data_IF_605740956194
#
_entry.id   IF_605740956194
#
_cell.length_a   1.000
_cell.length_b   1.000
_cell.length_c   1.000
_cell.angle_alpha   90.00
_cell.angle_beta   90.00
_cell.angle_gamma   90.00
#
_symmetry.space_group_name_H-M   'P 1'
#
loop_
_entity.id
_entity.type
_entity.pdbx_description
1 polymer ?
#
# COMPACT_ATOMS: atom_id res chain seq x y z
N UNK A 1 -0.41 -19.80 14.69
CA UNK A 1 -0.86 -19.38 13.47
C UNK A 1 -0.96 -17.69 13.30
N UNK A 2 0.26 -16.99 12.54
CA UNK A 2 -0.20 -16.18 12.74
C UNK A 2 -1.12 -15.59 12.12
N UNK A 3 -1.94 -14.26 12.15
CA UNK A 3 -3.15 -13.43 11.45
C UNK A 3 -2.11 -13.02 10.89
N UNK A 4 -1.94 -13.17 9.30
CA UNK A 4 -1.75 -12.38 8.48
C UNK A 4 -3.41 -11.48 7.80
N UNK A 5 -2.83 -9.98 8.80
CA UNK A 5 -4.16 -8.81 8.77
C UNK A 5 -3.68 -8.81 6.98
N UNK A 6 -4.69 -8.44 6.30
CA UNK A 6 -4.51 -8.04 5.00
C UNK A 6 -4.53 -6.91 5.14
N UNK A 7 -3.88 -6.27 4.26
CA UNK A 7 -3.94 -4.80 4.59
C UNK A 7 -5.33 -4.09 4.06
N UNK A 8 -6.07 -3.54 4.38
CA UNK A 8 -7.58 -3.36 4.03
C UNK A 8 -7.66 -1.86 2.83
N UNK A 9 -7.70 -2.47 1.78
CA UNK A 9 -7.48 -2.27 0.48
C UNK A 9 -8.73 -1.04 1.06
N UNK A 10 -9.96 -0.70 1.87
CA UNK A 10 -10.32 0.36 2.32
C UNK A 10 -9.87 1.41 2.94
N UNK A 11 -8.50 1.19 3.25
CA UNK A 11 -7.90 2.33 3.83
C UNK A 11 -7.11 3.26 3.22
N UNK A 12 -6.31 2.61 2.15
CA UNK A 12 -5.65 3.44 0.99
C UNK A 12 -6.81 4.39 0.19
N UNK A 13 -7.92 3.45 -0.05
CA UNK A 13 -8.83 3.93 -0.83
C UNK A 13 -9.47 5.50 0.05
N UNK A 14 -9.45 5.46 1.62
CA UNK A 14 -9.73 6.23 2.22
C UNK A 14 -8.85 7.46 2.64
N UNK A 15 -7.80 7.57 2.42
CA UNK A 15 -6.85 8.04 2.28
C UNK A 15 -6.77 9.12 1.12
N UNK A 16 -7.18 8.33 0.04
CA UNK A 16 -6.80 8.96 -1.71
C UNK A 16 -8.17 9.79 -1.68
N UNK A 17 -9.29 9.46 -1.27
CA UNK A 17 -10.54 10.06 -1.10
C UNK A 17 -10.36 11.62 -0.22
N UNK A 18 -9.60 11.20 1.10
CA UNK A 18 -9.65 12.53 1.81
C UNK A 18 -8.06 13.82 1.40
N UNK A 19 -7.37 12.82 0.65
CA UNK A 19 -6.53 13.59 -0.17
C UNK A 19 -7.09 15.15 -1.72
N UNK A 20 -8.12 14.00 -2.35
CA UNK A 20 -9.32 14.55 -3.04
C UNK A 20 -9.58 16.17 -2.55
N UNK A 21 -10.37 15.73 -1.52
CA UNK A 21 -11.09 16.90 -0.68
C UNK A 21 -10.44 17.56 -0.21
N UNK A 22 -9.55 17.84 0.28
CA UNK A 22 -8.19 18.59 0.52
C UNK A 22 -7.83 19.41 -0.38
N UNK A 23 -7.48 18.82 -1.79
CA UNK A 23 -7.31 19.61 -2.58
C UNK A 23 -8.24 20.25 -3.44
N UNK A 24 -9.33 19.49 -3.55
CA UNK A 24 -10.43 20.66 -3.77
C UNK A 24 -10.77 22.14 -2.69
N UNK A 25 -10.37 22.19 -0.89
CA UNK A 25 -10.46 22.95 -0.28
C UNK A 25 -9.43 23.94 -0.90
N UNK A 26 -8.09 23.40 -1.49
CA UNK A 26 -7.44 24.36 -1.44
C UNK A 26 -7.28 25.59 -2.77
N UNK A 27 -8.56 24.98 -3.75
CA UNK A 27 -8.65 25.77 -4.75
C UNK A 27 -9.76 26.95 -4.47
N UNK A 28 -10.50 26.58 -3.45
CA UNK A 28 -11.53 27.70 -2.83
C UNK A 28 -10.78 28.45 -1.96
N UNK A 29 -9.58 27.98 -1.21
CA UNK A 29 -8.54 28.93 -0.08
C UNK A 29 -7.81 30.14 -0.37
N UNK A 30 -8.07 30.94 0.44
CA UNK A 30 -7.48 32.35 0.27
C UNK A 30 -6.81 32.97 1.08
N UNK A 31 -6.90 32.15 2.73
CA UNK A 31 -6.04 32.18 3.94
C UNK A 31 -4.90 31.78 3.95
N UNK A 32 -3.51 32.39 4.23
CA UNK A 32 -2.10 31.48 3.79
C UNK A 32 -2.48 30.73 5.07
N UNK A 33 -2.83 31.04 6.43
CA UNK A 33 -2.80 30.39 6.95
C UNK A 33 -3.70 28.78 7.24
N UNK A 34 -4.49 28.89 6.75
CA UNK A 34 -5.60 27.47 6.28
C UNK A 34 -4.99 26.72 5.05
N UNK A 35 -4.16 27.68 4.14
CA UNK A 35 -3.55 26.87 2.95
C UNK A 35 -2.07 25.99 3.92
N UNK A 36 -1.58 26.57 4.54
CA UNK A 36 -0.72 25.65 5.06
C UNK A 36 -0.83 24.63 6.17
N UNK A 37 -1.99 24.91 6.69
CA UNK A 37 -2.66 23.86 7.40
C UNK A 37 -3.36 22.33 6.49
N UNK A 38 -4.21 22.91 5.61
CA UNK A 38 -4.27 21.92 4.33
C UNK A 38 -3.09 21.18 3.73
N UNK A 39 -1.95 22.21 3.83
CA UNK A 39 -1.05 21.19 3.14
C UNK A 39 -0.33 20.55 4.11
N UNK A 40 0.14 20.59 5.49
CA UNK A 40 0.22 20.04 6.16
C UNK A 40 -0.47 18.68 6.44
N UNK A 41 -1.72 18.78 6.57
CA UNK A 41 -3.01 17.18 6.36
C UNK A 41 -2.24 17.02 5.53
N UNK A 42 -2.23 17.55 4.10
CA UNK A 42 -2.09 16.77 2.80
C UNK A 42 -0.39 15.80 3.13
N UNK A 43 0.05 16.49 3.54
CA UNK A 43 1.53 15.91 3.64
C UNK A 43 1.75 14.47 4.70
N UNK A 44 0.52 14.83 5.87
CA UNK A 44 0.33 13.66 7.06
C UNK A 44 0.14 12.61 6.50
N UNK A 45 -1.08 12.67 5.50
CA UNK A 45 -2.02 11.44 4.92
C UNK A 45 -1.05 10.80 3.78
N UNK A 46 -0.08 11.40 2.90
CA UNK A 46 0.20 10.80 2.44
C UNK A 46 1.72 9.91 2.94
N UNK A 47 2.63 10.30 3.84
CA UNK A 47 3.67 9.70 4.46
C UNK A 47 2.42 8.82 5.51
N UNK A 48 1.25 8.51 5.56
CA UNK A 48 0.55 7.63 6.04
C UNK A 48 0.32 6.42 5.04
N UNK A 49 -0.11 6.74 3.90
CA UNK A 49 -0.57 6.05 2.73
C UNK A 49 0.80 5.11 2.60
N UNK A 50 2.02 6.42 2.39
CA UNK A 50 3.45 5.19 2.38
C UNK A 50 3.77 4.07 3.24
N UNK A 51 3.60 4.44 4.21
CA UNK A 51 3.53 3.72 5.13
C UNK A 51 2.77 2.13 5.17
N UNK A 52 1.59 2.29 4.89
CA UNK A 52 0.91 1.32 4.76
C UNK A 52 1.31 0.50 2.93
N UNK A 53 1.62 1.41 2.15
CA UNK A 53 2.04 0.70 1.12
C UNK A 53 3.19 -0.21 1.26
N UNK A 54 4.49 0.08 1.50
CA UNK A 54 5.71 -0.28 2.11
C UNK A 54 5.36 -2.00 3.34
N UNK A 55 4.20 -1.40 3.99
CA UNK A 55 3.93 -2.65 4.95
C UNK A 55 3.06 -3.57 4.35
N UNK A 56 2.10 -3.28 3.21
CA UNK A 56 1.89 -4.71 2.30
C UNK A 56 2.90 -5.37 1.45
N UNK A 57 3.76 -4.29 0.52
CA UNK A 57 4.63 -4.69 0.31
C UNK A 57 5.42 -5.74 0.94
N UNK A 58 6.18 -5.79 2.15
CA UNK A 58 6.98 -6.23 3.40
C UNK A 58 6.48 -7.50 3.53
N UNK A 59 4.80 -7.63 3.03
CA UNK A 59 3.64 -8.57 3.74
C UNK A 59 3.22 -9.70 2.54
N UNK A 60 3.85 -9.09 1.06
CA UNK A 60 3.80 -9.54 -0.07
C UNK A 60 5.02 -10.40 -0.66
N UNK A 61 4.62 -11.41 -1.14
CA UNK A 61 5.33 -12.90 -1.82
C UNK A 61 4.86 -13.50 -2.90
N UNK A 62 5.99 -13.40 -3.67
CA UNK A 62 6.18 -14.24 -5.29
C UNK A 62 5.47 -15.57 -4.87
N UNK A 63 5.01 -16.21 -5.31
CA UNK A 63 4.34 -17.82 -5.70
C UNK A 63 5.81 -17.94 -6.64
N UNK A 64 6.20 -19.07 -6.67
CA UNK A 64 7.10 -20.05 -7.27
C UNK A 64 6.25 -20.81 -8.35
N UNK A 65 6.17 -20.51 -9.64
CA UNK A 65 5.75 -21.80 -10.27
C UNK A 65 6.53 -22.49 -11.11
N UNK A 66 5.90 -23.61 -11.51
CA UNK A 66 6.29 -24.74 -12.19
C UNK A 66 6.26 -24.71 -13.85
N UNK A 67 6.76 -25.42 -14.85
CA UNK A 67 6.34 -24.80 -16.19
C UNK A 67 5.18 -24.95 -16.24
N UNK A 68 4.48 -25.51 -15.90
CA UNK A 68 2.92 -25.68 -16.71
C UNK A 68 1.90 -24.72 -16.00
N UNK A 69 2.01 -23.68 -15.25
CA UNK A 69 1.68 -22.94 -14.41
C UNK A 69 1.29 -23.13 -12.82
N UNK A 70 1.59 -24.38 -12.08
CA UNK A 70 1.06 -24.99 -11.42
C UNK A 70 1.89 -24.14 -10.60
N UNK A 71 1.55 -24.08 -9.03
CA UNK A 71 2.35 -23.41 -8.13
C UNK A 71 3.17 -24.58 -7.12
N UNK A 72 4.76 -24.24 -7.21
CA UNK A 72 5.22 -24.95 -6.94
C UNK A 72 5.21 -25.24 -5.24
N UNK A 73 5.50 -26.61 -4.80
CA UNK A 73 5.21 -26.63 -2.93
C UNK A 73 6.51 -27.50 -2.39
N UNK A 74 7.10 -27.17 -1.34
CA UNK A 74 7.58 -28.21 -0.50
C UNK A 74 7.19 -29.53 -0.15
N UNK A 75 8.21 -29.99 0.15
CA UNK A 75 8.40 -31.72 0.56
C UNK A 75 6.69 -31.25 1.77
N UNK A 76 6.45 -30.48 1.97
CA UNK A 76 5.25 -30.75 3.08
C UNK A 76 3.99 -30.57 2.62
N UNK A 77 3.99 -29.92 1.24
CA UNK A 77 2.92 -29.43 0.48
C UNK A 77 2.57 -27.82 0.56
N UNK A 78 3.53 -26.98 1.02
CA UNK A 78 2.85 -25.51 1.39
C UNK A 78 3.42 -24.86 0.10
N UNK A 79 2.87 -24.21 -0.67
CA UNK A 79 3.68 -23.34 -1.39
C UNK A 79 4.71 -22.60 -1.11
N UNK A 80 5.96 -22.23 -2.00
CA UNK A 80 7.16 -21.70 -2.04
C UNK A 80 6.66 -20.63 -2.40
N UNK A 81 7.10 -19.67 -1.39
CA UNK A 81 7.44 -18.26 -1.29
C UNK A 81 8.71 -17.21 -1.31
N UNK A 82 8.89 -16.53 -2.03
CA UNK A 82 9.87 -15.75 -2.08
C UNK A 82 9.59 -14.45 -1.69
N UNK A 83 10.19 -13.54 -0.75
CA UNK A 83 9.81 -12.02 -0.75
C UNK A 83 9.75 -11.46 -2.08
N UNK A 84 8.57 -10.31 -2.37
CA UNK A 84 8.22 -9.48 -3.35
C UNK A 84 9.84 -8.47 -3.19
N UNK A 85 10.36 -8.87 -4.70
CA UNK A 85 11.41 -7.48 -4.53
C UNK A 85 11.26 -6.88 -6.20
N UNK A 86 10.83 -5.34 -5.39
CA UNK A 86 10.72 -4.71 -6.20
C UNK A 86 11.69 -4.21 -7.30
N UNK A 87 11.37 -4.80 -9.04
CA UNK A 87 12.17 -4.51 -10.20
C UNK A 87 13.18 -5.53 -10.22
N UNK A 88 13.14 -6.46 -9.90
CA UNK A 88 13.99 -7.98 -9.93
C UNK A 88 12.93 -8.60 -11.19
N UNK A 89 13.21 -8.58 -12.37
CA UNK A 89 12.45 -9.40 -13.49
C UNK A 89 12.80 -10.96 -13.18
N UNK A 90 11.61 -11.62 -12.82
CA UNK A 90 11.51 -12.91 -12.46
C UNK A 90 11.59 -13.50 -14.17
#
# INVERSE_FOLDING_TARGET
MQEISVPEASHLDTVIQRLLVLQKALEDCHSVEAILAIYEEMFSLIQEGETNLNHVEQLSFQLQLNPDGSVAVDTSGNPIKHPFIPGESV
#
